data_IF_368861184170
#
_entry.id   IF_368861184170
#
_cell.length_a   1.000
_cell.length_b   1.000
_cell.length_c   1.000
_cell.angle_alpha   90.00
_cell.angle_beta   90.00
_cell.angle_gamma   90.00
#
_symmetry.space_group_name_H-M   'P 1'
#
loop_
_entity.id
_entity.type
_entity.pdbx_description
1 polymer ?
#
# COMPACT_ATOMS: atom_id res chain seq x y z
N UNK A 1 8.53 -54.41 31.45
CA UNK A 1 8.78 -53.74 32.68
C UNK A 1 10.13 -52.75 32.46
N UNK A 2 9.92 -52.05 31.59
CA UNK A 2 11.09 -50.96 31.52
C UNK A 2 11.02 -49.56 32.13
N UNK A 3 11.95 -48.81 33.04
CA UNK A 3 11.04 -47.00 33.40
C UNK A 3 11.85 -46.57 32.27
N UNK A 4 10.70 -45.66 32.14
CA UNK A 4 11.00 -44.29 31.02
C UNK A 4 11.81 -43.20 31.70
N UNK A 5 12.99 -42.83 31.41
CA UNK A 5 13.49 -41.68 31.86
C UNK A 5 13.08 -40.73 31.26
N UNK A 6 12.33 -39.56 31.67
CA UNK A 6 12.04 -38.39 31.47
C UNK A 6 13.19 -37.47 31.78
N UNK A 7 14.37 -36.95 31.06
CA UNK A 7 15.30 -36.15 31.07
C UNK A 7 14.39 -34.63 30.87
N UNK A 8 14.99 -33.90 31.55
CA UNK A 8 13.98 -32.39 31.63
C UNK A 8 15.74 -31.52 32.06
N UNK A 9 15.62 -31.21 30.64
CA UNK A 9 16.57 -29.94 30.42
C UNK A 9 16.06 -29.01 30.96
N UNK A 10 16.51 -27.78 31.70
CA UNK A 10 16.42 -26.27 32.12
C UNK A 10 17.00 -25.27 31.31
N UNK A 11 16.11 -24.35 30.00
CA UNK A 11 16.83 -23.42 29.77
C UNK A 11 16.76 -22.52 30.48
N UNK A 12 18.27 -21.27 30.49
CA UNK A 12 18.25 -20.53 31.50
C UNK A 12 16.90 -19.25 31.90
N UNK A 13 15.65 -19.30 30.94
CA UNK A 13 14.86 -18.70 31.14
C UNK A 13 13.35 -19.31 32.12
N UNK A 14 13.59 -20.50 32.99
CA UNK A 14 13.03 -20.95 33.59
C UNK A 14 11.09 -21.30 32.96
N UNK A 15 11.13 -21.68 31.64
CA UNK A 15 10.39 -22.22 30.92
C UNK A 15 10.98 -23.43 30.67
N UNK A 16 10.00 -24.69 30.97
CA UNK A 16 9.76 -25.82 30.62
C UNK A 16 9.41 -26.21 28.77
N UNK A 17 10.52 -26.46 28.38
CA UNK A 17 10.62 -27.11 27.13
C UNK A 17 9.97 -28.29 27.07
N UNK A 18 9.28 -28.91 26.61
CA UNK A 18 8.74 -30.39 26.51
C UNK A 18 9.09 -30.51 24.76
N UNK A 19 9.94 -30.75 24.63
CA UNK A 19 10.49 -30.82 23.27
C UNK A 19 9.63 -32.58 22.58
N UNK A 20 8.82 -32.95 22.44
CA UNK A 20 8.87 -34.32 22.10
C UNK A 20 9.32 -34.73 21.19
N UNK A 21 10.93 -35.45 21.67
CA UNK A 21 11.55 -36.33 21.09
C UNK A 21 10.92 -37.30 20.10
N UNK A 22 10.60 -37.67 19.65
CA UNK A 22 10.09 -38.87 18.58
C UNK A 22 11.16 -39.37 18.06
N UNK A 23 11.16 -40.82 19.03
CA UNK A 23 12.69 -41.81 18.68
C UNK A 23 12.93 -41.49 17.18
N UNK A 24 13.53 -41.66 16.64
CA UNK A 24 14.28 -41.76 15.30
C UNK A 24 14.77 -43.19 15.53
N UNK A 25 13.81 -44.18 15.07
CA UNK A 25 13.29 -45.54 15.29
C UNK A 25 15.17 -46.16 13.77
N UNK A 26 16.01 -46.03 14.15
CA UNK A 26 16.88 -46.35 13.78
C UNK A 26 16.96 -47.67 13.80
N UNK A 27 16.42 -48.75 13.76
CA UNK A 27 17.03 -49.97 14.04
C UNK A 27 15.04 -51.29 14.26
N UNK A 28 14.96 -51.12 12.88
CA UNK A 28 14.32 -52.42 12.45
C UNK A 28 14.12 -53.05 11.12
N UNK A 29 14.73 -53.82 10.32
CA UNK A 29 14.65 -53.84 8.89
C UNK A 29 13.76 -55.43 8.48
N UNK A 30 12.61 -54.26 8.97
CA UNK A 30 11.36 -55.38 9.39
C UNK A 30 10.37 -55.45 8.20
N UNK A 31 10.16 -53.97 7.47
CA UNK A 31 9.34 -53.92 6.68
C UNK A 31 9.20 -52.43 5.99
N UNK A 32 9.93 -53.16 4.43
CA UNK A 32 10.17 -52.11 3.52
C UNK A 32 8.80 -51.33 2.92
N UNK A 33 7.97 -52.48 2.86
CA UNK A 33 6.37 -52.58 2.71
C UNK A 33 5.86 -51.01 2.76
N UNK A 34 5.93 -51.06 4.86
CA UNK A 34 5.32 -50.29 5.15
C UNK A 34 5.70 -48.39 5.20
N UNK A 35 7.42 -48.69 4.90
CA UNK A 35 7.71 -47.31 4.57
C UNK A 35 7.75 -46.92 3.37
N UNK A 36 7.28 -47.76 2.21
CA UNK A 36 6.83 -47.00 1.15
C UNK A 36 5.79 -46.64 1.13
N UNK A 37 4.44 -47.38 2.04
CA UNK A 37 3.56 -46.77 1.84
C UNK A 37 3.42 -45.36 2.70
N UNK A 38 4.02 -45.68 3.77
CA UNK A 38 4.12 -44.19 4.50
C UNK A 38 4.62 -42.69 3.58
N UNK A 39 5.95 -43.13 2.58
CA UNK A 39 6.30 -42.15 1.99
C UNK A 39 5.49 -41.33 0.68
N UNK A 40 4.82 -42.64 0.14
CA UNK A 40 3.82 -42.64 -0.94
C UNK A 40 2.68 -41.50 0.02
N UNK A 41 2.45 -42.14 0.93
CA UNK A 41 0.92 -41.39 1.95
C UNK A 41 1.56 -40.28 2.08
N UNK A 42 2.68 -39.59 2.37
CA UNK A 42 3.01 -38.34 2.70
C UNK A 42 3.47 -37.43 1.33
N UNK A 43 3.97 -38.06 0.20
CA UNK A 43 3.68 -37.72 -1.41
C UNK A 43 2.61 -37.36 -1.43
N UNK A 44 1.75 -38.09 -1.21
CA UNK A 44 0.08 -38.10 -1.79
C UNK A 44 -0.32 -36.66 -1.05
N UNK A 45 0.07 -36.97 0.64
CA UNK A 45 -0.57 -35.84 1.22
C UNK A 45 -0.44 -34.24 1.05
N UNK A 46 1.49 -34.40 0.72
CA UNK A 46 1.98 -32.76 0.35
C UNK A 46 1.46 -32.69 -0.78
N UNK A 47 1.00 -33.12 -1.99
CA UNK A 47 0.42 -32.78 -3.08
C UNK A 47 -1.27 -32.30 -3.23
N UNK A 48 -1.43 -33.10 -2.41
CA UNK A 48 -3.32 -32.77 -2.17
C UNK A 48 -3.35 -31.85 -1.40
N UNK A 49 -2.75 -30.90 -0.32
CA UNK A 49 -3.15 -29.76 0.11
C UNK A 49 -2.42 -29.00 -0.50
N UNK A 50 -2.13 -28.49 -1.14
CA UNK A 50 -2.06 -27.27 -1.93
C UNK A 50 -3.08 -27.24 -2.94
N UNK A 51 -4.02 -28.29 -3.10
CA UNK A 51 -5.04 -28.81 -4.40
C UNK A 51 -6.23 -28.56 -3.36
N UNK A 52 -6.28 -28.99 -1.86
CA UNK A 52 -7.00 -28.64 -1.33
C UNK A 52 -7.16 -27.58 -0.94
N UNK A 53 -6.06 -26.81 -0.36
CA UNK A 53 -5.88 -25.17 0.00
C UNK A 53 -6.42 -24.27 -1.36
N UNK A 54 -6.02 -24.62 -2.77
CA UNK A 54 -6.54 -23.50 -3.52
C UNK A 54 -8.36 -23.94 -3.99
N UNK A 55 -8.79 -25.19 -4.21
CA UNK A 55 -10.31 -25.55 -4.21
C UNK A 55 -11.20 -24.68 -2.93
N UNK A 56 -10.46 -24.36 -1.63
CA UNK A 56 -10.60 -23.99 -0.45
C UNK A 56 -11.31 -22.48 -0.66
N UNK A 57 -10.22 -22.09 -0.75
CA UNK A 57 -9.48 -20.32 -1.42
C UNK A 57 -10.47 -20.25 -2.56
N UNK A 58 -10.55 -20.98 -3.89
CA UNK A 58 -11.99 -20.86 -5.31
C UNK A 58 -13.04 -21.03 -3.98
N UNK A 59 -13.62 -21.59 -3.30
CA UNK A 59 -15.16 -21.59 -2.86
C UNK A 59 -15.03 -20.14 -1.92
N UNK A 60 -13.87 -20.01 -0.70
CA UNK A 60 -14.35 -18.61 -0.48
C UNK A 60 -14.25 -17.38 -1.10
N UNK A 61 -13.45 -17.36 -2.41
CA UNK A 61 -13.65 -16.25 -2.99
C UNK A 61 -14.99 -15.91 -3.80
N UNK A 62 -15.44 -17.45 -4.28
CA UNK A 62 -16.56 -16.95 -5.30
C UNK A 62 -17.70 -16.68 -4.21
N UNK A 63 -17.87 -17.35 -2.77
CA UNK A 63 -18.79 -16.52 -1.88
C UNK A 63 -18.64 -15.23 -1.84
N UNK A 64 -17.00 -14.84 -1.33
CA UNK A 64 -16.99 -13.73 -1.20
C UNK A 64 -17.56 -12.67 -2.32
N UNK A 65 -16.82 -13.04 -3.63
CA UNK A 65 -18.09 -12.58 -4.64
C UNK A 65 -19.01 -12.43 -4.96
N UNK A 66 -20.35 -13.68 -4.55
CA UNK A 66 -21.80 -13.84 -4.56
C UNK A 66 -22.20 -12.48 -3.51
N UNK A 67 -21.77 -12.64 -2.13
CA UNK A 67 -21.64 -11.39 -1.63
C UNK A 67 -21.86 -10.39 -1.91
N UNK A 68 -20.66 -9.80 -2.69
CA UNK A 68 -20.10 -8.62 -2.93
C UNK A 68 -21.45 -7.94 -4.30
N UNK A 69 -21.60 -9.05 -5.35
CA UNK A 69 -22.50 -8.93 -6.41
C UNK A 69 -23.75 -8.42 -5.67
N UNK A 70 -24.70 -9.58 -4.81
CA UNK A 70 -25.74 -9.45 -3.74
C UNK A 70 -26.00 -8.07 -3.16
N UNK A 71 -23.91 -7.59 -2.50
CA UNK A 71 -24.63 -6.51 -1.78
C UNK A 71 -24.83 -5.03 -2.97
N UNK A 72 -23.94 -5.08 -3.81
CA UNK A 72 -24.04 -4.22 -4.81
C UNK A 72 -25.55 -4.26 -5.77
N UNK A 73 -26.45 -4.92 -5.99
CA UNK A 73 -27.67 -5.56 -6.57
C UNK A 73 -28.66 -4.87 -5.78
N UNK A 74 -27.93 -5.16 -3.89
CA UNK A 74 -29.42 -4.53 -3.26
C UNK A 74 -29.05 -2.73 -2.95
N UNK A 75 -27.73 -2.36 -3.27
CA UNK A 75 -27.46 -0.72 -2.92
C UNK A 75 -27.85 0.42 -4.57
N UNK A 76 -28.31 -0.17 -5.36
CA UNK A 76 -29.08 0.07 -6.54
C UNK A 76 -30.41 0.50 -5.72
N UNK A 77 -30.87 0.13 -4.96
CA UNK A 77 -32.65 0.56 -4.96
C UNK A 77 -32.63 1.35 -4.05
N UNK A 78 -31.58 2.40 -3.07
CA UNK A 78 -32.05 3.58 -2.53
C UNK A 78 -31.40 4.50 -3.43
N UNK A 79 -32.16 4.98 -4.11
CA UNK A 79 -32.30 6.22 -4.68
C UNK A 79 -33.18 7.23 -3.83
N UNK A 80 -32.76 7.46 -2.93
CA UNK A 80 -33.22 8.56 -1.88
C UNK A 80 -32.38 9.47 -1.77
N UNK A 81 -32.83 10.73 -2.72
CA UNK A 81 -32.42 12.19 -2.38
C UNK A 81 -31.25 12.23 -1.60
N UNK A 82 -30.24 12.04 -2.18
CA UNK A 82 -28.85 12.36 -1.71
C UNK A 82 -28.54 13.86 -2.43
N UNK A 83 -28.70 14.56 -1.35
CA UNK A 83 -28.34 15.97 -1.43
C UNK A 83 -26.69 16.07 -1.81
N UNK A 84 -26.86 16.92 -2.69
CA UNK A 84 -25.24 17.39 -3.20
C UNK A 84 -24.83 17.99 -2.04
N UNK A 85 -24.00 17.60 -1.27
CA UNK A 85 -23.05 18.24 -0.43
C UNK A 85 -21.59 18.22 -1.20
N UNK A 86 -21.48 19.12 -1.79
CA UNK A 86 -21.08 21.12 -1.50
C UNK A 86 -19.80 20.44 -0.95
N UNK A 87 -18.97 20.07 -1.80
CA UNK A 87 -17.24 20.42 -1.55
C UNK A 87 -17.39 20.14 -3.50
N UNK A 88 -17.04 21.51 -4.19
CA UNK A 88 -17.10 22.11 -5.61
C UNK A 88 -16.08 22.13 -6.56
N UNK A 89 -14.83 21.27 -4.89
CA UNK A 89 -13.52 21.26 -5.84
C UNK A 89 -13.23 19.89 -6.32
N UNK A 90 -12.50 19.67 -7.71
CA UNK A 90 -12.20 18.45 -8.43
C UNK A 90 -11.33 17.92 -7.82
N UNK A 91 -12.05 16.55 -7.76
CA UNK A 91 -11.25 15.31 -7.07
C UNK A 91 -10.14 14.81 -7.88
N UNK A 92 -8.83 15.13 -7.04
CA UNK A 92 -7.70 13.95 -7.80
C UNK A 92 -7.20 12.75 -7.21
N UNK A 93 -7.51 11.70 -7.36
CA UNK A 93 -7.16 10.23 -6.64
C UNK A 93 -6.00 10.12 -7.37
N UNK A 94 -5.14 9.56 -5.88
CA UNK A 94 -3.51 8.75 -6.29
C UNK A 94 -4.21 7.95 -5.55
N UNK A 95 -3.93 7.05 -6.74
CA UNK A 95 -3.72 5.22 -6.84
C UNK A 95 -2.98 4.82 -5.02
N UNK A 96 -2.92 3.24 -5.11
CA UNK A 96 -1.74 2.57 -4.09
C UNK A 96 -0.40 2.18 -5.32
N UNK A 97 0.88 2.94 -4.76
CA UNK A 97 1.73 3.05 -5.24
C UNK A 97 3.43 2.13 -4.72
N UNK A 98 2.83 1.56 -3.92
CA UNK A 98 4.07 0.72 -2.92
C UNK A 98 5.46 1.57 -2.95
N UNK A 99 6.50 0.53 -3.24
CA UNK A 99 7.70 1.36 -3.53
C UNK A 99 8.03 2.00 -5.17
N UNK A 100 7.18 2.26 -5.63
CA UNK A 100 7.03 3.10 -6.80
C UNK A 100 7.12 4.54 -6.43
N UNK A 101 7.51 5.04 -5.51
CA UNK A 101 6.68 6.51 -5.51
C UNK A 101 7.47 7.26 -6.51
N UNK A 102 8.47 7.49 -6.48
CA UNK A 102 9.17 8.52 -8.05
C UNK A 102 8.34 8.07 -9.43
N UNK A 103 7.17 7.44 -9.60
CA UNK A 103 6.21 7.69 -11.03
C UNK A 103 5.52 8.54 -10.48
N UNK A 104 4.94 8.78 -9.02
CA UNK A 104 4.13 9.59 -8.48
C UNK A 104 4.32 10.98 -8.06
N UNK A 105 5.53 10.86 -7.83
CA UNK A 105 6.36 12.17 -7.79
C UNK A 105 6.71 12.99 -8.88
N UNK A 106 7.05 12.07 -10.08
CA UNK A 106 7.02 12.73 -11.36
C UNK A 106 5.54 13.14 -12.26
N UNK A 107 4.51 12.43 -11.52
CA UNK A 107 3.38 12.42 -12.11
C UNK A 107 2.67 14.10 -11.24
N UNK A 108 2.99 14.08 -9.76
CA UNK A 108 2.90 15.39 -9.05
C UNK A 108 3.08 16.39 -9.63
N UNK A 109 4.72 16.63 -10.05
CA UNK A 109 6.00 17.18 -10.73
C UNK A 109 4.90 17.93 -11.93
N UNK A 110 4.97 17.00 -12.65
CA UNK A 110 3.91 17.47 -14.38
C UNK A 110 2.91 18.58 -14.07
N UNK A 111 2.05 18.19 -12.69
CA UNK A 111 0.46 18.29 -12.28
C UNK A 111 0.88 19.93 -12.30
N UNK A 112 1.92 19.89 -10.96
CA UNK A 112 2.52 20.98 -10.55
C UNK A 112 2.87 22.57 -11.67
N UNK A 113 4.06 21.85 -12.72
CA UNK A 113 4.27 22.14 -13.54
C UNK A 113 3.06 22.73 -14.87
N UNK A 114 1.66 22.39 -14.74
CA UNK A 114 1.20 22.54 -15.84
C UNK A 114 -0.55 22.66 -15.49
N UNK A 115 -1.05 22.43 -14.19
CA UNK A 115 -2.10 23.33 -13.52
C UNK A 115 -2.22 23.76 -12.12
N UNK A 116 -3.30 24.65 -11.84
CA UNK A 116 -3.31 24.83 -10.81
C UNK A 116 -4.02 24.10 -9.86
N UNK A 117 -3.31 23.50 -8.56
CA UNK A 117 -4.08 22.27 -7.24
C UNK A 117 -4.08 23.32 -6.64
N UNK A 118 -4.40 24.30 -6.08
CA UNK A 118 -4.96 25.44 -4.96
C UNK A 118 -5.96 24.96 -4.70
N UNK A 119 -7.05 24.59 -5.37
CA UNK A 119 -8.68 24.54 -4.91
C UNK A 119 -8.79 22.50 -5.55
N UNK A 120 -7.75 21.83 -5.71
CA UNK A 120 -8.44 20.22 -6.06
C UNK A 120 -8.33 19.71 -4.56
N UNK A 121 -8.84 18.91 -4.54
CA UNK A 121 -9.06 17.78 -3.06
C UNK A 121 -8.34 16.52 -3.76
N UNK A 122 -7.58 16.30 -2.61
CA UNK A 122 -6.74 14.84 -3.11
C UNK A 122 -6.70 13.61 -2.15
N UNK A 123 -7.08 12.80 -2.90
CA UNK A 123 -7.03 11.51 -1.93
C UNK A 123 -6.28 10.65 -2.38
N UNK A 124 -5.88 10.06 -1.53
CA UNK A 124 -4.25 8.94 -1.13
C UNK A 124 -4.53 7.49 -0.66
N UNK A 125 -3.99 6.60 -1.64
CA UNK A 125 -4.07 5.14 -1.35
C UNK A 125 -2.81 4.75 -0.79
N UNK A 126 -2.28 3.94 -0.19
CA UNK A 126 -0.88 3.39 0.15
C UNK A 126 0.33 4.50 0.35
N UNK A 127 1.02 3.99 -0.14
CA UNK A 127 2.13 4.86 -0.65
C UNK A 127 2.07 6.27 -1.21
N UNK A 128 0.57 6.48 -1.90
CA UNK A 128 0.70 7.69 -2.41
C UNK A 128 0.68 8.76 -1.15
N UNK A 129 0.08 8.33 -0.18
CA UNK A 129 0.05 9.68 0.53
C UNK A 129 1.34 10.48 0.49
N UNK A 130 2.40 10.13 0.83
CA UNK A 130 3.98 11.28 0.49
C UNK A 130 3.72 11.77 -0.86
N UNK A 131 3.16 11.59 -2.05
CA UNK A 131 2.46 12.44 -3.07
C UNK A 131 1.62 13.21 -3.07
N UNK A 132 0.90 12.92 -2.23
CA UNK A 132 -0.75 13.69 -1.64
C UNK A 132 0.20 15.27 -1.00
N UNK A 133 1.11 14.44 0.14
CA UNK A 133 1.61 15.84 0.88
C UNK A 133 2.53 16.89 -0.21
N UNK A 134 2.97 16.60 -1.14
CA UNK A 134 3.60 17.26 -1.87
C UNK A 134 2.58 18.19 -2.63
N UNK A 135 1.26 17.51 -3.06
CA UNK A 135 -0.05 18.49 -3.99
C UNK A 135 -0.47 19.30 -2.66
N UNK A 136 -0.45 18.92 -1.70
CA UNK A 136 -1.45 20.55 -0.50
C UNK A 136 -0.40 21.15 0.24
N UNK A 137 0.88 21.22 0.05
CA UNK A 137 2.40 21.25 0.76
C UNK A 137 3.48 21.68 -0.28
N UNK A 138 3.09 22.59 -1.29
CA UNK A 138 4.05 22.65 -2.57
C UNK A 138 5.24 23.43 -2.00
N UNK A 139 5.48 23.70 -0.54
CA UNK A 139 6.87 24.48 -0.07
C UNK A 139 7.63 22.96 0.60
N UNK A 140 7.02 21.84 0.05
CA UNK A 140 8.17 20.68 0.57
C UNK A 140 9.05 20.06 -0.64
N UNK A 141 10.12 19.67 -0.32
CA UNK A 141 10.74 19.43 -1.40
C UNK A 141 10.68 18.18 -1.76
N UNK A 142 10.38 17.95 -3.22
CA UNK A 142 10.70 16.47 -3.81
C UNK A 142 11.89 15.47 -3.55
N UNK A 143 13.15 16.27 -3.32
CA UNK A 143 14.12 15.41 -3.25
C UNK A 143 14.36 15.08 -2.13
N UNK A 144 13.72 16.00 -1.12
CA UNK A 144 13.92 15.83 0.57
C UNK A 144 13.36 14.71 0.71
N UNK A 145 12.07 14.24 0.12
CA UNK A 145 10.89 13.88 0.20
C UNK A 145 11.61 11.90 0.07
N UNK A 146 12.07 12.05 -1.64
CA UNK A 146 12.87 11.18 -2.24
C UNK A 146 13.80 10.60 -1.10
N UNK A 147 14.39 11.67 -0.76
CA UNK A 147 15.44 11.03 0.20
C UNK A 147 14.74 10.27 1.67
N UNK A 148 14.43 11.20 1.95
CA UNK A 148 13.77 10.04 3.59
C UNK A 148 12.89 8.97 3.18
N UNK A 149 12.39 8.73 2.17
CA UNK A 149 11.71 7.18 1.49
C UNK A 149 13.11 6.09 1.36
N UNK A 150 13.96 6.75 0.67
CA UNK A 150 15.14 6.02 0.49
C UNK A 150 15.88 5.66 2.24
N UNK A 151 15.75 6.68 2.94
CA UNK A 151 16.75 6.14 3.80
C UNK A 151 15.64 5.14 4.94
N UNK A 152 14.49 5.22 4.84
CA UNK A 152 13.37 3.90 5.42
C UNK A 152 13.93 3.12 4.66
N UNK A 153 14.10 2.81 3.25
CA UNK A 153 13.83 1.53 1.93
C UNK A 153 15.19 0.94 2.72
N UNK A 154 16.27 1.48 2.91
CA UNK A 154 17.44 1.05 3.36
C UNK A 154 17.64 0.57 4.77
N UNK A 155 16.92 1.45 5.53
CA UNK A 155 16.80 1.04 7.12
C UNK A 155 16.21 -0.54 7.18
N UNK A 156 14.95 -0.99 6.07
CA UNK A 156 14.05 -1.66 6.25
C UNK A 156 14.44 -3.53 5.70
N UNK A 157 15.59 -2.55 4.33
CA UNK A 157 16.52 -3.63 3.93
C UNK A 157 17.68 -4.00 4.24
N UNK A 158 17.85 -3.31 5.23
CA UNK A 158 19.53 -4.23 6.05
C UNK A 158 19.15 -5.67 5.84
N UNK A 159 18.31 -6.07 6.18
CA UNK A 159 18.57 -7.59 6.61
C UNK A 159 18.55 -8.22 5.27
N UNK A 160 18.54 -7.76 4.56
CA UNK A 160 17.93 -8.20 2.95
C UNK A 160 16.33 -7.86 2.52
N UNK A 161 16.14 -9.16 1.20
CA UNK A 161 14.87 -8.52 0.82
C UNK A 161 13.61 -9.67 1.86
N UNK A 162 14.11 -10.30 2.70
CA UNK A 162 12.72 -10.89 3.67
C UNK A 162 13.16 -9.99 4.91
N UNK A 163 13.47 -8.46 5.27
CA UNK A 163 13.34 -7.65 5.85
C UNK A 163 12.25 -7.01 5.29
N UNK A 164 11.86 -6.79 3.79
CA UNK A 164 10.07 -6.25 3.56
C UNK A 164 9.16 -7.20 4.16
N UNK A 165 9.25 -8.19 4.36
CA UNK A 165 7.97 -9.20 4.45
C UNK A 165 7.97 -9.44 6.47
N UNK A 166 6.44 -9.10 7.01
CA UNK A 166 6.28 -9.40 8.00
C UNK A 166 6.92 -8.32 9.33
N UNK A 167 6.59 -6.98 7.91
CA UNK A 167 7.45 -6.01 9.51
C UNK A 167 5.94 -5.68 10.69
N UNK A 168 6.81 -4.80 11.72
CA UNK A 168 5.84 -4.51 12.97
C UNK A 168 5.86 -3.30 12.08
N UNK A 169 3.80 -2.65 12.09
CA UNK A 169 3.52 -1.39 11.10
C UNK A 169 4.26 -0.57 11.63
N UNK A 170 3.90 -0.28 13.15
CA UNK A 170 4.08 0.94 13.84
C UNK A 170 5.57 1.37 14.23
N UNK A 171 6.54 0.00 14.74
CA UNK A 171 7.87 0.29 13.77
C UNK A 171 8.15 1.03 12.42
N UNK A 172 7.90 0.86 11.55
CA UNK A 172 7.61 0.73 9.99
C UNK A 172 7.21 2.50 9.74
N UNK A 173 6.41 2.80 10.45
CA UNK A 173 5.20 4.09 10.65
C UNK A 173 6.41 4.88 11.32
N UNK A 174 6.35 4.89 12.68
CA UNK A 174 7.68 5.05 13.66
C UNK A 174 8.64 5.98 12.43
N UNK A 175 9.22 4.87 11.80
CA UNK A 175 10.91 5.38 11.06
C UNK A 175 10.11 6.47 9.35
N UNK A 176 9.23 6.22 9.20
CA UNK A 176 8.64 6.95 7.95
C UNK A 176 8.37 8.05 8.14
N UNK A 177 7.57 8.57 9.52
CA UNK A 177 7.64 9.90 10.39
C UNK A 177 8.52 10.43 11.06
N UNK A 178 9.68 9.62 11.59
CA UNK A 178 10.95 10.29 11.93
C UNK A 178 11.82 10.97 10.60
N UNK A 179 11.87 9.87 9.65
CA UNK A 179 12.59 10.37 8.46
C UNK A 179 12.18 11.57 7.50
N UNK A 180 10.33 11.84 7.03
CA UNK A 180 9.51 12.76 7.02
C UNK A 180 9.74 14.10 7.76
N UNK A 181 9.99 14.11 9.06
CA UNK A 181 10.02 15.22 9.79
C UNK A 181 11.56 15.62 9.52
N UNK A 182 12.54 14.57 9.71
CA UNK A 182 13.88 15.10 10.00
C UNK A 182 14.55 15.20 8.46
N UNK A 183 14.35 14.11 7.40
CA UNK A 183 14.76 14.59 5.94
C UNK A 183 13.83 15.22 5.39
N UNK A 184 12.56 14.86 5.37
CA UNK A 184 11.84 15.20 4.17
C UNK A 184 11.57 16.87 4.36
N UNK A 185 11.37 17.31 5.91
CA UNK A 185 11.10 18.46 6.39
C UNK A 185 9.61 18.49 6.48
N UNK A 186 9.03 17.76 6.84
CA UNK A 186 7.32 17.80 7.05
C UNK A 186 7.09 18.29 8.67
N UNK A 187 6.93 19.40 8.72
CA UNK A 187 6.42 19.83 10.13
C UNK A 187 5.11 19.99 11.11
N UNK A 188 4.79 19.82 11.98
CA UNK A 188 3.83 20.49 12.65
C UNK A 188 3.16 21.49 12.28
N UNK A 189 3.56 22.45 11.65
CA UNK A 189 3.33 23.90 11.15
C UNK A 189 2.35 23.32 9.93
N UNK A 190 3.54 22.83 8.62
CA UNK A 190 2.96 22.29 7.97
C UNK A 190 1.43 21.05 7.63
N UNK A 191 1.97 20.04 8.62
CA UNK A 191 0.32 19.35 9.16
C UNK A 191 -0.30 19.78 9.04
N UNK A 192 -0.34 20.57 10.16
CA UNK A 192 -1.89 21.63 10.85
C UNK A 192 -2.42 22.94 9.63
N UNK A 193 -1.53 23.12 8.93
CA UNK A 193 -1.81 23.45 7.32
C UNK A 193 -3.00 22.62 6.56
N UNK A 194 -1.84 21.72 6.49
CA UNK A 194 -2.77 20.17 5.43
C UNK A 194 -4.01 20.02 5.98
N UNK A 195 -4.18 19.88 7.25
CA UNK A 195 -5.76 19.32 8.18
C UNK A 195 -6.33 20.48 8.00
N UNK A 196 -5.93 22.15 8.00
CA UNK A 196 -6.85 23.42 8.23
C UNK A 196 -7.80 23.24 6.61
N UNK A 197 -7.16 23.12 5.89
CA UNK A 197 -7.65 22.99 3.91
C UNK A 197 -8.47 22.28 3.57
N UNK A 198 -8.74 21.21 4.46
CA UNK A 198 -9.37 19.51 3.97
C UNK A 198 -9.10 19.24 2.49
N UNK A 199 -7.74 19.68 2.22
CA UNK A 199 -7.28 19.25 0.67
C UNK A 199 -7.38 17.44 0.75
N UNK A 200 -6.58 17.23 1.14
CA UNK A 200 -6.03 15.72 1.73
C UNK A 200 -6.87 14.89 2.42
N UNK A 201 -7.13 13.99 2.13
CA UNK A 201 -8.15 13.10 2.56
C UNK A 201 -6.68 11.37 1.97
N UNK A 202 -6.81 10.43 3.16
CA UNK A 202 -6.12 8.98 3.34
C UNK A 202 -7.08 8.06 3.24
N UNK A 203 -7.45 7.17 1.86
CA UNK A 203 -8.09 5.77 1.56
C UNK A 203 -7.30 5.21 2.88
N UNK A 204 -8.07 4.37 3.61
CA UNK A 204 -8.34 3.12 4.02
C UNK A 204 -9.38 2.04 3.88
N UNK A 205 -9.07 0.57 4.08
CA UNK A 205 -10.57 -0.25 4.32
C UNK A 205 -10.42 -0.13 5.54
N UNK A 206 -11.73 -0.15 5.79
CA UNK A 206 -12.52 -0.16 7.29
C UNK A 206 -12.78 -1.97 7.08
N UNK A 207 -12.74 -2.55 8.36
CA UNK A 207 -13.54 -3.64 7.85
C UNK A 207 -14.88 -3.53 8.97
N UNK A 208 -15.18 -2.77 9.21
CA UNK A 208 -16.86 -2.51 9.73
C UNK A 208 -17.72 -1.74 8.91
N UNK A 209 -19.01 -2.33 9.01
CA UNK A 209 -19.58 -3.30 9.36
C UNK A 209 -18.94 -4.82 8.26
N UNK A 210 -18.75 -4.11 6.79
CA UNK A 210 -18.39 -4.95 6.11
C UNK A 210 -16.42 -4.05 5.70
N UNK A 211 -15.46 -4.95 5.10
CA UNK A 211 -14.68 -4.14 4.57
C UNK A 211 -14.61 -3.31 3.55
N UNK A 212 -14.87 -1.79 3.45
CA UNK A 212 -15.59 -0.73 2.65
C UNK A 212 -14.20 0.34 2.53
N UNK A 213 -13.52 1.07 1.57
CA UNK A 213 -12.86 2.45 1.65
C UNK A 213 -13.58 3.57 2.27
N UNK A 214 -12.90 3.68 3.26
CA UNK A 214 -12.81 5.01 3.75
C UNK A 214 -12.06 6.28 3.18
N UNK A 215 -12.50 7.44 3.10
CA UNK A 215 -11.44 8.87 2.99
C UNK A 215 -11.52 9.10 4.59
N UNK A 216 -10.50 9.56 5.28
CA UNK A 216 -10.08 10.24 6.32
C UNK A 216 -9.79 11.24 5.94
N UNK A 217 -9.67 12.34 7.04
CA UNK A 217 -9.11 13.73 6.84
C UNK A 217 -7.84 13.48 7.25
N UNK A 218 -6.71 14.47 6.31
CA UNK A 218 -5.38 14.36 7.12
C UNK A 218 -5.23 14.86 8.65
N UNK A 219 -4.96 14.11 9.82
CA UNK A 219 -4.58 14.53 10.78
C UNK A 219 -4.07 15.88 11.04
N UNK A 220 -4.14 16.74 11.97
CA UNK A 220 -3.52 17.84 12.43
C UNK A 220 -2.12 17.74 13.37
N UNK A 221 -1.44 16.23 13.69
CA UNK A 221 -0.57 16.28 14.70
C UNK A 221 0.12 14.63 14.41
N UNK A 222 1.43 14.84 14.60
CA UNK A 222 2.24 13.35 14.56
C UNK A 222 1.49 11.81 14.73
N UNK A 223 1.04 12.38 16.05
CA UNK A 223 0.59 10.99 16.57
C UNK A 223 -0.90 10.57 16.20
N UNK A 224 -1.59 11.35 15.56
CA UNK A 224 -2.88 10.80 15.11
C UNK A 224 -2.32 10.61 13.52
N UNK A 225 -1.69 11.26 12.93
CA UNK A 225 -0.92 11.00 11.53
C UNK A 225 -0.15 9.15 11.44
N UNK A 226 0.18 8.86 12.41
CA UNK A 226 0.98 7.75 12.69
C UNK A 226 -0.20 6.73 12.46
N UNK A 227 -1.88 6.60 13.57
CA UNK A 227 -2.35 5.96 13.49
C UNK A 227 -3.16 5.62 11.84
N UNK A 228 -3.14 6.77 11.39
CA UNK A 228 -3.86 6.85 9.83
C UNK A 228 -2.88 6.26 9.12
N UNK A 229 -2.03 6.65 9.25
CA UNK A 229 -0.72 6.17 8.10
C UNK A 229 -0.27 4.47 8.33
N UNK A 230 -0.42 3.92 9.44
CA UNK A 230 -0.56 2.76 10.11
C UNK A 230 -1.58 2.12 9.12
N UNK A 231 -2.75 2.39 9.15
CA UNK A 231 -4.32 2.32 9.01
C UNK A 231 -3.72 2.05 6.83
N UNK A 232 -3.40 3.25 6.50
CA UNK A 232 -3.15 3.18 4.91
C UNK A 232 -2.31 2.42 4.11
N UNK A 233 -0.93 2.01 5.10
CA UNK A 233 -0.06 1.25 4.52
C UNK A 233 0.01 -0.21 4.90
N UNK A 234 -0.93 -0.44 5.58
CA UNK A 234 -0.60 -1.86 6.37
C UNK A 234 -1.40 -3.14 4.87
N UNK A 235 -0.74 -3.49 4.50
CA UNK A 235 -0.74 -4.44 3.34
C UNK A 235 -0.23 -6.29 3.87
N UNK A 236 -0.74 -7.43 4.02
CA UNK A 236 -0.44 -8.73 4.13
C UNK A 236 0.68 -8.77 3.14
N UNK A 237 1.11 -9.30 2.68
CA UNK A 237 2.17 -10.08 3.89
C UNK A 237 3.46 -9.15 4.46
N UNK A 238 3.60 -7.79 3.44
CA UNK A 238 4.47 -6.92 4.03
C UNK A 238 4.44 -6.57 5.37
N UNK A 239 3.16 -6.81 6.61
CA UNK A 239 3.11 -6.40 7.63
C UNK A 239 2.52 -7.66 8.10
N UNK A 240 3.05 -7.67 9.64
CA UNK A 240 2.27 -8.90 10.33
C UNK A 240 0.92 -8.87 10.69
N UNK A 241 0.57 -8.14 10.88
CA UNK A 241 -0.95 -7.30 11.79
C UNK A 241 -1.76 -6.57 10.53
N UNK A 242 -2.79 -6.88 11.37
CA UNK A 242 -4.34 -5.20 10.54
C UNK A 242 -3.56 -4.25 11.65
N UNK A 243 -3.82 -2.85 11.01
CA UNK A 243 -3.96 -1.95 12.04
C UNK A 243 -5.23 -2.01 12.67
N UNK A 244 -5.02 -0.50 13.66
CA UNK A 244 -6.28 -0.33 14.13
C UNK A 244 -6.98 1.25 14.27
N UNK A 245 -7.80 1.37 13.49
CA UNK A 245 -8.12 2.73 13.70
C UNK A 245 -9.89 2.93 14.04
N UNK A 246 -9.95 4.11 15.00
CA UNK A 246 -11.31 4.28 15.69
C UNK A 246 -11.39 2.52 16.40
N UNK A 247 -11.08 2.23 17.25
CA UNK A 247 -11.26 0.78 17.60
C UNK A 247 -11.70 -0.09 16.87
N UNK A 248 -11.49 -0.40 15.44
CA UNK A 248 -11.58 -1.51 14.57
C UNK A 248 -10.44 -1.73 13.70
N UNK A 249 -10.43 -3.01 13.07
CA UNK A 249 -9.42 -3.68 12.36
C UNK A 249 -9.55 -2.45 10.56
N UNK A 250 -8.36 -2.00 11.06
CA UNK A 250 -8.20 -1.50 9.29
C UNK A 250 -6.93 -1.80 8.73
N UNK A 251 -7.27 -1.45 7.37
CA UNK A 251 -5.96 -1.89 6.48
C UNK A 251 -5.45 -0.83 5.16
N UNK A 252 -4.64 -0.99 4.37
CA UNK A 252 -4.53 -0.14 3.30
C UNK A 252 -5.94 -0.53 2.10
N UNK A 253 -6.23 0.53 1.76
CA UNK A 253 -7.35 0.42 1.01
C UNK A 253 -7.23 0.36 -0.55
N UNK A 254 -6.12 -0.42 -0.32
CA UNK A 254 -5.86 -1.24 -1.98
C UNK A 254 -6.79 -2.74 -1.69
N UNK A 255 -6.74 -3.40 -0.39
CA UNK A 255 -8.12 -4.51 0.00
C UNK A 255 -9.55 -4.08 -0.46
N UNK A 256 -9.64 -2.69 -0.49
CA UNK A 256 -11.03 -2.37 -0.62
C UNK A 256 -11.56 -1.58 -2.43
N UNK A 257 -10.50 -0.59 -2.29
CA UNK A 257 -10.43 -0.04 -3.59
C UNK A 257 -8.72 0.16 -3.93
N UNK A 258 -8.93 0.52 -5.15
CA UNK A 258 -7.08 0.92 -5.65
C UNK A 258 -7.17 2.66 -5.72
N UNK A 259 -8.32 3.41 -5.38
CA UNK A 259 -8.77 4.95 -5.58
C UNK A 259 -10.00 4.77 -4.46
N UNK A 260 -9.18 6.03 -3.20
CA UNK A 260 -10.48 6.04 -2.19
C UNK A 260 -11.16 7.28 -3.13
N UNK A 261 -12.53 7.73 -2.97
CA UNK A 261 -13.08 8.11 -3.47
C UNK A 261 -13.48 9.29 -2.17
N UNK A 262 -14.29 10.47 -2.20
CA UNK A 262 -14.88 10.58 -1.32
C UNK A 262 -16.47 10.41 -1.05
N UNK A 263 -17.20 10.29 -0.04
CA UNK A 263 -18.35 10.34 -0.15
C UNK A 263 -18.99 11.52 -0.83
N UNK A 264 -20.08 11.30 -1.82
CA UNK A 264 -20.75 12.30 -2.92
C UNK A 264 -20.34 12.63 -4.15
N UNK A 265 -19.08 11.99 -3.97
CA UNK A 265 -18.51 12.28 -6.00
C UNK A 265 -18.58 11.12 -6.13
N UNK A 266 -18.70 11.47 -7.93
CA UNK A 266 -19.19 10.00 -8.73
C UNK A 266 -17.89 9.72 -8.99
N UNK A 267 -17.21 8.15 -9.39
CA UNK A 267 -15.85 7.80 -9.94
C UNK A 267 -15.88 8.04 -10.77
N UNK A 268 -16.64 8.57 -12.11
CA UNK A 268 -16.08 9.05 -13.71
C UNK A 268 -15.93 10.55 -13.25
N UNK A 269 -15.84 11.18 -12.43
CA UNK A 269 -15.36 12.81 -12.35
C UNK A 269 -14.53 12.90 -11.67
N UNK A 270 -13.57 11.91 -11.25
CA UNK A 270 -12.50 11.67 -10.49
C UNK A 270 -11.19 11.78 -11.44
N UNK A 271 -10.11 12.13 -11.18
CA UNK A 271 -9.24 12.56 -11.88
C UNK A 271 -8.04 11.30 -11.31
N UNK A 272 -8.05 10.11 -11.64
CA UNK A 272 -7.19 9.02 -11.42
C UNK A 272 -6.12 8.95 -11.60
N UNK A 273 -5.42 8.73 -10.87
CA UNK A 273 -3.49 8.47 -10.94
C UNK A 273 -3.10 7.39 -10.49
N UNK A 274 -2.51 5.86 -10.98
CA UNK A 274 -1.70 5.14 -10.64
C UNK A 274 -0.99 4.95 -11.62
N UNK A 275 0.61 4.12 -10.92
CA UNK A 275 1.40 3.23 -12.06
C UNK A 275 1.11 2.36 -12.67
N UNK A 276 0.30 1.72 -11.77
CA UNK A 276 -0.43 0.65 -11.89
C UNK A 276 -1.43 0.98 -12.94
N UNK A 277 -1.45 -0.61 -14.07
CA UNK A 277 -2.80 -0.75 -14.80
C UNK A 277 -3.70 -1.02 -14.76
N UNK A 278 -5.16 0.00 -14.68
CA UNK A 278 -6.47 -0.65 -14.16
C UNK A 278 -7.49 -1.04 -14.86
N UNK A 279 -6.93 -2.25 -15.83
CA UNK A 279 -7.84 -3.06 -16.03
C UNK A 279 -8.62 -4.42 -15.04
N UNK A 280 -7.38 -4.37 -13.90
CA UNK A 280 -7.44 -5.29 -13.39
C UNK A 280 -8.32 -5.33 -11.99
N UNK A 281 -8.41 -4.37 -11.23
CA UNK A 281 -9.27 -3.47 -10.19
C UNK A 281 -10.79 -4.25 -9.77
N UNK A 282 -11.74 -4.90 -10.79
CA UNK A 282 -13.07 -5.78 -10.41
C UNK A 282 -12.80 -6.92 -10.38
N UNK A 283 -11.66 -8.31 -10.86
CA UNK A 283 -12.22 -9.46 -10.87
C UNK A 283 -10.69 -10.39 -10.92
N UNK A 284 -9.97 -10.27 -10.14
CA UNK A 284 -8.91 -11.19 -9.82
C UNK A 284 -7.95 -11.74 -8.92
N UNK A 285 -8.03 -12.71 -8.18
CA UNK A 285 -7.14 -13.19 -7.18
C UNK A 285 -5.56 -12.89 -7.52
N UNK A 286 -5.02 -12.77 -6.26
CA UNK A 286 -3.52 -11.55 -5.93
C UNK A 286 -2.60 -12.87 -7.12
N UNK A 287 -3.07 -14.58 -7.15
CA UNK A 287 -1.75 -15.20 -7.68
C UNK A 287 -2.32 -15.06 -9.54
N UNK A 288 -2.56 -13.78 -10.26
CA UNK A 288 -2.40 -13.71 -11.43
C UNK A 288 -2.11 -12.12 -12.30
N UNK A 289 -1.28 -11.68 -11.05
CA UNK A 289 -0.25 -10.42 -11.75
C UNK A 289 0.67 -10.83 -12.27
N UNK A 290 1.41 -10.30 -13.65
CA UNK A 290 2.50 -10.32 -14.12
C UNK A 290 3.52 -10.39 -13.30
N UNK A 291 4.02 -11.30 -12.79
CA UNK A 291 5.10 -11.46 -12.63
C UNK A 291 6.08 -9.97 -11.92
N UNK A 292 6.01 -9.61 -12.96
CA UNK A 292 6.82 -8.03 -13.44
C UNK A 292 6.03 -7.00 -12.82
N UNK A 293 4.95 -6.65 -12.59
CA UNK A 293 4.52 -5.52 -11.63
C UNK A 293 4.25 -6.16 -10.66
N UNK A 294 3.93 -7.34 -9.72
CA UNK A 294 4.90 -7.54 -8.61
C UNK A 294 5.28 -7.49 -7.93
N UNK A 295 6.41 -7.94 -8.91
CA UNK A 295 8.07 -7.17 -8.70
C UNK A 295 8.77 -5.95 -8.18
N UNK A 296 7.81 -5.33 -9.68
CA UNK A 296 7.70 -3.79 -9.29
C UNK A 296 7.57 -3.25 -7.92
N UNK A 297 6.22 -3.89 -7.30
CA UNK A 297 5.57 -3.17 -5.87
C UNK A 297 6.80 -3.80 -5.10
N UNK A 298 7.38 -4.43 -5.15
CA UNK A 298 8.51 -5.78 -3.76
C UNK A 298 9.46 -5.58 -3.79
N UNK A 299 10.06 -5.84 -5.07
CA UNK A 299 11.80 -4.97 -5.68
C UNK A 299 11.76 -3.82 -5.35
N UNK A 300 12.78 -3.18 -4.18
CA UNK A 300 13.14 -1.99 -3.41
C UNK A 300 13.99 -1.22 -4.83
N UNK A 301 13.44 -0.54 -5.28
CA UNK A 301 14.32 0.41 -6.31
C UNK A 301 14.98 1.59 -5.71
N UNK A 302 16.56 1.54 -6.09
CA UNK A 302 17.51 2.29 -5.66
C UNK A 302 17.02 3.48 -6.27
N UNK A 303 18.38 4.79 -6.34
CA UNK A 303 18.09 6.19 -6.68
C UNK A 303 17.62 6.14 -8.09
N UNK A 304 18.52 5.23 -8.78
CA UNK A 304 18.63 5.85 -10.63
C UNK A 304 17.03 5.07 -11.09
N UNK A 305 16.70 3.83 -10.73
CA UNK A 305 15.33 3.45 -11.36
C UNK A 305 14.26 4.55 -10.14
N UNK A 306 14.25 5.08 -9.62
CA UNK A 306 13.56 6.18 -8.50
C UNK A 306 13.20 7.15 -9.73
N UNK A 307 14.61 7.22 -10.55
CA UNK A 307 14.60 8.70 -11.16
C UNK A 307 14.10 8.62 -12.24
N UNK A 308 14.29 7.05 -13.01
CA UNK A 308 13.20 6.51 -14.47
C UNK A 308 12.24 6.49 -14.17
N UNK A 309 11.62 5.98 -12.95
CA UNK A 309 10.46 5.94 -12.95
C UNK A 309 9.65 6.96 -12.38
N UNK A 310 10.51 8.69 -12.39
CA UNK A 310 9.86 9.65 -12.37
C UNK A 310 9.66 10.01 -13.56
N UNK A 311 10.76 9.96 -14.44
CA UNK A 311 11.17 10.41 -15.94
C UNK A 311 9.46 9.65 -16.69
N UNK A 312 9.01 8.66 -15.90
CA UNK A 312 8.11 8.32 -17.01
C UNK A 312 6.51 8.46 -16.44
N UNK A 313 6.45 8.67 -15.26
CA UNK A 313 5.32 9.32 -14.39
C UNK A 313 5.13 10.72 -15.05
N UNK A 314 6.17 11.56 -15.19
CA UNK A 314 6.03 13.14 -15.60
C UNK A 314 5.60 12.80 -17.39
N UNK A 315 5.97 11.52 -18.01
CA UNK A 315 5.78 12.03 -19.18
C UNK A 315 4.74 11.44 -19.44
N UNK A 316 4.28 10.66 -19.12
CA UNK A 316 2.86 9.92 -19.01
C UNK A 316 1.47 11.35 -18.64
N UNK A 317 1.72 11.76 -17.19
CA UNK A 317 0.82 13.00 -17.02
C UNK A 317 1.07 13.93 -18.09
N UNK A 318 1.76 14.11 -18.50
CA UNK A 318 2.35 15.46 -19.89
C UNK A 318 1.12 15.10 -21.06
N UNK A 319 2.02 14.11 -21.53
CA UNK A 319 0.86 13.22 -22.43
C UNK A 319 -0.62 13.07 -21.96
N UNK A 320 -1.00 12.90 -21.27
CA UNK A 320 -2.31 12.80 -20.59
C UNK A 320 -2.95 14.31 -20.31
N UNK A 321 -2.32 15.26 -19.98
CA UNK A 321 -2.87 16.44 -19.76
C UNK A 321 -2.97 17.22 -20.89
N UNK A 322 -2.02 16.56 -22.53
CA UNK A 322 -2.41 17.20 -24.06
C UNK A 322 -3.30 17.29 -24.88
N UNK A 323 -3.76 15.54 -24.50
CA UNK A 323 -5.16 15.48 -24.85
C UNK A 323 -6.41 16.18 -24.39
N UNK A 324 -7.08 16.98 -25.32
CA UNK A 324 -8.27 17.28 -25.91
C UNK A 324 -9.52 16.76 -24.74
N UNK A 325 -9.55 15.28 -24.95
CA UNK A 325 -10.29 14.30 -24.34
C UNK A 325 -10.24 14.25 -22.99
N UNK A 326 -9.06 14.64 -22.01
CA UNK A 326 -8.44 13.90 -21.01
C UNK A 326 -8.73 14.88 -20.01
N UNK A 327 -7.73 14.97 -18.85
CA UNK A 327 -8.02 16.14 -17.93
C UNK A 327 -8.44 17.43 -18.08
N UNK A 328 -8.26 17.89 -19.21
CA UNK A 328 -8.23 19.44 -19.41
C UNK A 328 -9.59 19.84 -18.96
N UNK A 329 -10.45 19.00 -18.96
CA UNK A 329 -11.85 19.56 -18.45
C UNK A 329 -12.05 19.94 -17.09
N UNK A 330 -11.36 19.02 -16.58
CA UNK A 330 -11.40 18.36 -14.69
C UNK A 330 -10.68 19.57 -13.90
N UNK A 331 -9.44 19.92 -14.91
CA UNK A 331 -8.05 20.61 -13.99
C UNK A 331 -8.57 22.16 -14.93
N UNK A 332 -7.87 23.02 -13.84
CA UNK A 332 -7.83 24.30 -14.37
C UNK A 332 -5.81 24.50 -14.53
N UNK A 333 -5.65 24.24 -16.17
CA UNK A 333 -4.59 24.42 -16.89
C UNK A 333 -4.39 25.88 -16.44
N UNK A 334 -2.74 26.25 -16.59
CA UNK A 334 -2.01 27.17 -16.05
C UNK A 334 -1.82 27.86 -17.58
N UNK A 335 -1.94 28.94 -17.70
CA UNK A 335 -1.90 29.90 -18.94
C UNK A 335 -0.54 29.99 -19.51
N UNK A 336 0.69 29.26 -18.81
CA UNK A 336 1.91 29.14 -19.03
C UNK A 336 2.56 28.10 -18.16
N UNK A 337 2.16 26.93 -19.05
CA UNK A 337 2.82 25.37 -18.83
C UNK A 337 4.20 25.49 -18.79
N UNK A 338 4.74 25.50 -17.99
CA UNK A 338 6.54 25.40 -17.66
C UNK A 338 6.92 23.64 -17.90
N UNK A 339 7.83 23.28 -18.46
CA UNK A 339 8.98 22.00 -18.22
C UNK A 339 9.95 22.02 -18.00
N UNK A 340 10.04 21.12 -16.46
CA UNK A 340 11.21 21.19 -15.44
C UNK A 340 11.56 19.88 -15.33
N UNK A 341 11.53 18.99 -16.16
CA UNK A 341 11.46 17.90 -15.44
C UNK A 341 13.60 17.29 -15.10
N UNK A 342 14.33 18.03 -16.18
CA UNK A 342 15.59 17.68 -16.00
C UNK A 342 16.06 18.94 -14.99
N UNK A 343 15.53 19.57 -14.49
CA UNK A 343 15.88 20.58 -13.65
C UNK A 343 15.35 20.26 -12.26
N UNK A 344 14.12 19.71 -12.58
CA UNK A 344 13.89 18.61 -11.47
C UNK A 344 14.70 17.26 -10.65
N UNK A 345 14.71 16.66 -11.79
CA UNK A 345 15.69 15.39 -11.50
C UNK A 345 17.20 15.64 -11.29
N UNK A 346 17.57 16.90 -11.88
CA UNK A 346 19.15 17.14 -11.38
C UNK A 346 18.82 17.86 -9.88
N UNK A 347 17.86 18.30 -9.15
CA UNK A 347 18.02 18.85 -8.22
C UNK A 347 17.65 17.93 -7.26
N UNK A 348 17.18 16.58 -7.76
CA UNK A 348 16.43 15.37 -6.63
C UNK A 348 17.90 14.80 -6.34
N UNK A 349 18.97 14.37 -7.32
CA UNK A 349 20.16 13.96 -7.41
C UNK A 349 20.88 14.43 -6.80
N UNK A 350 21.10 15.66 -6.87
CA UNK A 350 21.85 16.54 -6.09
C UNK A 350 21.67 16.53 -4.41
N UNK A 351 20.13 16.48 -4.26
CA UNK A 351 19.76 16.16 -2.72
C UNK A 351 20.05 15.02 -2.06
N UNK A 352 20.22 13.70 -2.93
CA UNK A 352 20.27 12.45 -2.40
C UNK A 352 21.57 12.19 -2.55
N UNK A 353 22.50 13.00 -3.18
CA UNK A 353 24.10 12.72 -3.44
C UNK A 353 24.89 13.72 -2.36
N UNK A 354 24.44 14.76 -1.78
CA UNK A 354 25.20 15.64 -1.20
C UNK A 354 25.08 15.58 0.00
N UNK A 355 24.42 14.40 0.44
CA UNK A 355 24.73 13.80 2.00
C UNK A 355 24.69 12.66 2.90
#
# INVERSE_FOLDING_TARGET
MTYMDTDVSVTSDGVPSYVLSLPLYTGASGYPRLQEAYQKAFFYFRQSVPEIMFLTFLLVSTVCLGLVVLYESRKGSSTGLRKKAQNSRPTLALGGTGLRFGYEFGCIAALQDTVNLRDVCVTTVSGSIFAGFLVVAPQLDAGKMIKALLNVRDHVMSPGSKGCYFMDVDQTVDLILKELHGTGGLTDAILRSIASSDQLRIGITSFRPWPTTRCVHCPDNFEDLHRVMAAAICIPPFFNRFARFEGHFAADAAFSSWFAIPDGCRFEEVVKLTPFFVPWARYRSVFASTPHDLCECVYPFGLDRQLESFREGYARTKKQLADPSGWQSDLAVKKHPIDRMDGRIASIWHVVESS
#
